data_IF_582431363838
#
_entry.id   IF_582431363838
#
_cell.length_a   1.000
_cell.length_b   1.000
_cell.length_c   1.000
_cell.angle_alpha   90.00
_cell.angle_beta   90.00
_cell.angle_gamma   90.00
#
_symmetry.space_group_name_H-M   'P 1'
#
loop_
_entity.id
_entity.type
_entity.pdbx_description
1 polymer ?
#
# COMPACT_ATOMS: atom_id res chain seq x y z
N UNK A 1 -12.76 14.32 2.16
CA UNK A 1 -14.07 15.05 1.96
C UNK A 1 -14.80 15.52 3.71
N UNK A 2 -14.83 16.40 3.98
CA UNK A 2 -14.82 16.88 5.23
C UNK A 2 -16.43 15.99 6.06
N UNK A 3 -15.93 16.52 7.48
CA UNK A 3 -16.26 16.12 8.69
C UNK A 3 -16.65 14.37 8.44
N UNK A 4 -15.69 13.50 8.36
CA UNK A 4 -16.10 12.34 8.07
C UNK A 4 -14.46 11.73 8.71
N UNK A 5 -14.70 10.45 8.92
CA UNK A 5 -13.28 9.93 9.25
C UNK A 5 -13.01 8.84 8.67
N UNK A 6 -11.82 7.65 8.79
CA UNK A 6 -11.53 6.45 8.24
C UNK A 6 -12.74 5.21 8.11
N UNK A 7 -13.44 5.24 9.46
CA UNK A 7 -14.36 4.36 9.18
C UNK A 7 -15.87 4.90 8.06
N UNK A 8 -16.20 6.07 7.87
CA UNK A 8 -17.05 6.47 6.99
C UNK A 8 -16.44 6.30 5.33
N UNK A 9 -15.12 6.28 4.84
CA UNK A 9 -14.46 5.68 4.22
C UNK A 9 -14.24 4.45 3.99
N UNK A 10 -14.15 3.60 4.84
CA UNK A 10 -14.36 2.51 4.58
C UNK A 10 -15.50 1.49 4.03
N UNK A 11 -16.75 1.96 4.88
CA UNK A 11 -17.61 1.95 4.45
C UNK A 11 -18.31 2.27 3.34
N UNK A 12 -18.59 3.76 2.56
CA UNK A 12 -18.25 4.14 1.75
C UNK A 12 -17.51 3.46 0.07
N UNK A 13 -16.15 2.54 0.80
CA UNK A 13 -15.44 1.72 -0.06
C UNK A 13 -15.96 0.49 -0.68
N UNK A 14 -16.66 -0.01 0.36
CA UNK A 14 -17.49 -1.16 0.53
C UNK A 14 -18.53 -1.02 -0.66
N UNK A 15 -19.60 -0.10 0.03
CA UNK A 15 -20.87 0.54 -0.75
C UNK A 15 -20.16 0.94 -2.36
N UNK A 16 -19.05 0.96 -2.44
CA UNK A 16 -18.86 1.72 -3.78
C UNK A 16 -18.67 1.02 -4.74
N UNK A 17 -17.22 0.04 -4.40
CA UNK A 17 -16.65 -1.18 -4.69
C UNK A 17 -17.62 -2.40 -5.35
N UNK A 18 -18.03 -2.93 -4.31
CA UNK A 18 -19.53 -3.78 -4.07
C UNK A 18 -20.54 -3.38 -5.37
N UNK A 19 -21.14 -2.17 -5.06
CA UNK A 19 -21.91 -1.56 -6.20
C UNK A 19 -21.57 -1.47 -7.66
N UNK A 20 -20.22 -1.27 -7.72
CA UNK A 20 -19.84 -1.03 -8.77
C UNK A 20 -19.80 -2.39 -9.87
N UNK A 21 -19.20 -3.91 -9.08
CA UNK A 21 -18.94 -5.14 -9.42
C UNK A 21 -20.25 -5.11 -9.62
N UNK A 22 -21.27 -5.60 -8.46
CA UNK A 22 -22.63 -6.01 -8.95
C UNK A 22 -23.41 -5.30 -10.49
N UNK A 23 -23.14 -4.11 -10.79
CA UNK A 23 -23.76 -3.60 -11.41
C UNK A 23 -23.04 -3.54 -12.99
N UNK A 24 -21.56 -3.98 -13.26
CA UNK A 24 -21.08 -4.44 -14.28
C UNK A 24 -21.14 -6.15 -14.05
N UNK A 25 -21.00 -6.38 -13.75
CA UNK A 25 -20.86 -8.55 -13.68
C UNK A 25 -22.37 -8.91 -13.70
N UNK A 26 -23.03 -8.37 -13.17
CA UNK A 26 -24.43 -9.20 -12.21
C UNK A 26 -24.86 -9.19 -11.10
N UNK A 27 -23.46 -10.13 -10.58
CA UNK A 27 -23.40 -10.79 -9.23
C UNK A 27 -22.02 -10.30 -8.29
N UNK A 28 -21.97 -10.61 -7.44
CA UNK A 28 -21.42 -10.34 -6.22
C UNK A 28 -19.35 -10.96 -5.93
N UNK A 29 -19.73 -11.69 -7.23
CA UNK A 29 -18.54 -13.27 -7.49
C UNK A 29 -17.77 -12.62 -8.66
N UNK A 30 -16.63 -12.75 -8.77
CA UNK A 30 -15.73 -12.38 -9.98
C UNK A 30 -14.79 -13.73 -10.08
N UNK A 31 -14.10 -14.30 -11.49
CA UNK A 31 -12.99 -15.23 -11.81
C UNK A 31 -12.39 -13.82 -11.94
N UNK A 32 -10.49 -14.19 -11.09
CA UNK A 32 -9.81 -14.06 -11.55
C UNK A 32 -8.71 -14.30 -11.84
N UNK A 33 -8.32 -13.99 -13.26
CA UNK A 33 -6.73 -15.16 -13.81
C UNK A 33 -5.16 -14.59 -13.80
N UNK A 34 -4.61 -14.60 -13.16
CA UNK A 34 -3.43 -14.25 -13.19
C UNK A 34 -2.80 -14.37 -14.56
N UNK A 35 -1.58 -13.79 -14.80
CA UNK A 35 -1.14 -13.88 -15.82
C UNK A 35 -0.26 -15.15 -15.88
N UNK A 36 0.00 -16.20 -14.60
CA UNK A 36 0.96 -17.05 -14.36
C UNK A 36 -0.36 -18.48 -14.57
N UNK A 37 -1.69 -17.92 -14.78
CA UNK A 37 -2.77 -19.28 -15.06
C UNK A 37 -3.67 -19.86 -13.84
N UNK A 38 -3.69 -19.33 -12.26
CA UNK A 38 -3.92 -19.01 -11.50
C UNK A 38 -5.55 -18.36 -11.07
N UNK A 39 -6.31 -18.97 -11.09
CA UNK A 39 -7.90 -18.55 -10.99
C UNK A 39 -7.96 -18.35 -9.29
N UNK A 40 -8.68 -17.16 -9.47
CA UNK A 40 -8.69 -16.76 -7.89
C UNK A 40 -10.43 -16.48 -7.90
N UNK A 41 -11.37 -16.61 -7.17
CA UNK A 41 -12.57 -16.59 -7.35
C UNK A 41 -12.98 -15.53 -5.90
N UNK A 42 -13.51 -14.74 -6.55
CA UNK A 42 -13.38 -12.93 -5.53
C UNK A 42 -14.74 -13.10 -5.22
N UNK A 43 -15.02 -12.87 -3.50
CA UNK A 43 -16.11 -12.41 -3.30
C UNK A 43 -16.35 -10.93 -2.66
N UNK A 44 -17.08 -10.30 -3.81
CA UNK A 44 -16.75 -8.40 -3.20
C UNK A 44 -18.30 -8.26 -2.11
N UNK A 45 -19.08 -9.08 -1.64
CA UNK A 45 -19.83 -9.01 -0.72
C UNK A 45 -19.33 -8.30 0.40
N UNK A 46 -19.61 -7.15 1.27
CA UNK A 46 -19.47 -6.10 2.40
C UNK A 46 -20.07 -7.33 3.12
N UNK A 47 -19.60 -7.26 4.67
CA UNK A 47 -18.53 -6.69 5.29
C UNK A 47 -17.20 -7.93 4.57
N UNK A 48 -16.09 -6.51 4.38
CA UNK A 48 -14.89 -6.65 3.80
C UNK A 48 -14.17 -7.02 5.32
N UNK A 49 -12.86 -8.18 5.35
CA UNK A 49 -12.33 -8.60 6.08
C UNK A 49 -11.40 -7.69 6.42
N UNK A 50 -11.64 -6.97 8.15
CA UNK A 50 -10.17 -5.93 8.47
C UNK A 50 -9.33 -6.71 9.25
N UNK A 51 -7.81 -6.18 8.73
CA UNK A 51 -6.44 -6.65 9.63
C UNK A 51 -5.68 -5.52 9.92
N UNK A 52 -5.32 -5.79 11.65
CA UNK A 52 -4.63 -4.31 12.00
C UNK A 52 -3.26 -5.49 11.97
N UNK A 53 -1.86 -3.85 11.31
CA UNK A 53 -1.14 -4.52 10.80
C UNK A 53 -0.20 -5.08 11.62
N UNK A 54 0.18 -4.78 12.72
CA UNK A 54 1.20 -4.81 13.93
C UNK A 54 0.44 -5.91 13.92
N UNK A 55 -0.67 -6.24 14.89
CA UNK A 55 -0.87 -7.97 15.18
C UNK A 55 -0.91 -8.94 14.15
N UNK A 56 -0.90 -8.63 12.82
CA UNK A 56 -0.92 -9.77 11.95
C UNK A 56 0.03 -10.01 11.57
N UNK A 57 1.43 -9.49 11.69
CA UNK A 57 2.50 -9.23 11.47
C UNK A 57 3.15 -10.20 12.74
N UNK A 58 2.63 -9.88 14.28
CA UNK A 58 2.49 -11.02 15.15
C UNK A 58 2.72 -12.08 14.93
N UNK A 59 1.31 -12.29 14.61
CA UNK A 59 0.65 -13.47 14.37
C UNK A 59 1.96 -14.19 13.28
N UNK A 60 1.96 -14.00 12.43
CA UNK A 60 3.25 -14.37 10.81
C UNK A 60 4.23 -15.02 11.25
N UNK A 61 4.94 -14.20 12.39
CA UNK A 61 5.98 -13.84 12.50
C UNK A 61 6.66 -14.65 13.63
N UNK A 62 5.48 -14.75 14.32
CA UNK A 62 5.42 -15.41 15.83
C UNK A 62 6.38 -14.61 17.08
N UNK A 63 6.95 -13.44 16.22
CA UNK A 63 7.67 -12.31 17.40
C UNK A 63 6.88 -11.77 18.03
N UNK A 64 6.92 -11.04 18.79
CA UNK A 64 6.67 -9.53 19.30
C UNK A 64 6.83 -8.45 19.31
N UNK A 65 6.05 -7.12 18.57
CA UNK A 65 6.68 -6.28 18.35
C UNK A 65 6.80 -5.29 19.06
N UNK A 66 7.92 -4.54 18.99
CA UNK A 66 7.75 -3.44 20.30
C UNK A 66 6.17 -2.17 20.19
N UNK A 67 6.10 -1.88 21.53
CA UNK A 67 4.72 -1.07 20.94
C UNK A 67 4.85 0.34 20.46
N UNK A 68 3.76 0.41 19.55
CA UNK A 68 3.54 1.27 18.31
C UNK A 68 4.08 2.46 18.39
N UNK A 69 4.65 2.90 19.44
CA UNK A 69 5.38 4.49 19.83
C UNK A 69 6.44 4.24 19.77
N UNK A 70 7.09 3.00 19.69
CA UNK A 70 8.38 2.81 20.13
C UNK A 70 9.38 2.70 18.52
N UNK A 71 7.73 2.59 17.04
CA UNK A 71 8.66 1.39 16.24
C UNK A 71 9.59 2.28 14.86
N UNK A 72 9.43 4.20 15.99
CA UNK A 72 10.47 4.50 15.24
C UNK A 72 12.08 4.60 15.53
N UNK A 73 12.20 4.15 16.57
CA UNK A 73 13.38 4.00 17.24
C UNK A 73 14.35 3.00 16.50
N UNK A 74 15.79 3.11 17.05
CA UNK A 74 17.17 2.47 16.27
C UNK A 74 16.94 0.83 17.20
N UNK A 75 16.40 0.76 18.08
CA UNK A 75 16.23 -0.79 19.15
C UNK A 75 15.55 -1.43 18.09
N UNK A 76 14.00 -0.80 17.49
CA UNK A 76 13.14 -1.50 16.90
C UNK A 76 13.79 -1.69 15.41
N UNK A 77 14.54 -0.78 14.74
CA UNK A 77 15.42 -1.19 13.35
C UNK A 77 16.15 -2.01 13.32
N UNK A 78 17.00 -2.53 14.78
CA UNK A 78 18.11 -3.17 14.88
C UNK A 78 16.67 -5.20 15.25
N UNK A 79 15.53 -4.84 15.58
CA UNK A 79 14.66 -5.90 15.88
C UNK A 79 14.27 -6.49 14.37
N UNK A 80 13.38 -5.35 13.70
CA UNK A 80 12.88 -5.55 12.50
C UNK A 80 14.03 -6.42 11.43
N UNK A 81 15.38 -6.25 11.63
CA UNK A 81 16.39 -6.44 10.81
C UNK A 81 16.77 -7.97 11.26
N UNK A 82 16.07 -8.63 12.20
CA UNK A 82 16.16 -9.73 13.23
C UNK A 82 15.40 -10.61 12.51
N UNK A 83 13.92 -9.71 12.65
CA UNK A 83 13.08 -10.87 12.09
C UNK A 83 12.91 -10.82 11.26
N UNK A 84 13.43 -10.14 9.67
CA UNK A 84 13.44 -10.41 8.57
C UNK A 84 14.39 -11.51 7.81
N UNK A 85 15.68 -11.40 9.05
CA UNK A 85 16.94 -12.63 8.36
C UNK A 85 16.15 -13.90 9.05
N UNK A 86 15.27 -14.26 9.98
CA UNK A 86 14.68 -15.02 10.71
C UNK A 86 13.53 -15.75 9.97
N UNK A 87 13.24 -14.78 9.02
CA UNK A 87 11.93 -15.12 8.39
C UNK A 87 12.13 -15.55 6.63
N UNK A 88 13.67 -15.07 6.81
CA UNK A 88 14.11 -15.13 5.32
C UNK A 88 13.26 -14.27 4.20
N UNK A 89 13.01 -12.77 4.86
CA UNK A 89 12.41 -11.68 3.71
C UNK A 89 13.62 -11.00 3.34
N UNK A 90 13.58 -10.89 2.19
CA UNK A 90 14.18 -9.79 1.52
C UNK A 90 14.09 -8.46 1.43
N UNK A 91 15.22 -7.57 1.97
CA UNK A 91 14.95 -5.66 2.07
C UNK A 91 15.68 -5.52 1.31
N UNK A 92 15.41 -4.33 0.42
CA UNK A 92 16.22 -3.85 -0.82
C UNK A 92 16.71 -2.48 0.22
N UNK A 93 17.77 -2.15 0.00
CA UNK A 93 18.09 -0.71 0.97
C UNK A 93 17.86 0.38 0.57
N UNK A 94 17.44 1.32 1.79
CA UNK A 94 17.90 1.28 2.69
C UNK A 94 16.82 0.56 3.47
N UNK A 95 17.44 0.56 4.84
CA UNK A 95 16.99 -1.05 5.81
C UNK A 95 16.41 0.20 6.80
N UNK A 96 15.46 1.09 6.71
CA UNK A 96 14.39 2.21 7.27
C UNK A 96 13.56 1.15 7.62
N UNK A 97 12.89 1.22 8.93
CA UNK A 97 12.26 0.50 9.95
C UNK A 97 10.41 1.00 9.06
N UNK A 98 10.67 1.84 8.63
CA UNK A 98 8.94 1.69 7.39
C UNK A 98 9.40 0.81 6.49
N UNK A 99 10.46 0.68 5.37
CA UNK A 99 10.47 -0.19 4.14
C UNK A 99 10.41 -1.60 4.68
N UNK A 100 11.23 -1.36 6.08
CA UNK A 100 11.24 -3.22 6.67
C UNK A 100 9.87 -3.56 7.01
N UNK A 101 9.02 -2.84 7.42
CA UNK A 101 7.55 -3.39 8.02
C UNK A 101 6.40 -3.23 6.61
N UNK A 102 6.99 -2.49 5.64
CA UNK A 102 5.95 -2.54 4.67
C UNK A 102 6.88 -4.02 3.91
N UNK A 103 8.01 -4.38 3.37
CA UNK A 103 8.37 -5.82 3.30
C UNK A 103 7.67 -6.78 3.59
N UNK A 104 7.68 -6.58 5.20
CA UNK A 104 7.29 -7.90 5.59
C UNK A 104 5.56 -7.56 5.93
N UNK A 105 4.97 -6.67 5.60
CA UNK A 105 3.34 -6.52 5.49
C UNK A 105 3.11 -7.17 3.84
N UNK A 106 4.35 -6.96 2.76
CA UNK A 106 3.88 -7.21 1.63
C UNK A 106 3.69 -9.06 1.22
N UNK A 107 5.45 -9.68 2.09
CA UNK A 107 4.93 -10.95 2.29
C UNK A 107 3.74 -11.98 2.89
N UNK A 108 3.75 -11.07 4.76
CA UNK A 108 2.46 -12.08 5.31
C UNK A 108 1.21 -11.40 5.05
N UNK A 109 1.08 -10.47 4.78
CA UNK A 109 -0.19 -9.89 4.76
C UNK A 109 -0.90 -9.69 3.25
N UNK A 110 -0.14 -8.85 2.54
CA UNK A 110 -0.90 -9.01 1.12
C UNK A 110 -1.21 -10.02 0.86
N UNK A 111 -0.02 -11.11 0.23
CA UNK A 111 -0.40 -12.30 -0.10
C UNK A 111 -1.40 -13.28 -0.08
N UNK A 112 -2.07 -12.80 1.62
CA UNK A 112 -3.05 -13.19 2.14
C UNK A 112 -4.39 -12.57 1.70
N UNK A 113 -4.76 -11.50 1.11
CA UNK A 113 -5.53 -10.75 0.78
C UNK A 113 -5.91 -11.26 -0.71
N UNK A 114 -6.40 -12.43 -1.01
CA UNK A 114 -7.40 -12.65 -2.45
C UNK A 114 -8.95 -12.06 -2.05
N UNK A 115 -9.40 -11.84 -1.20
CA UNK A 115 -10.58 -11.58 -0.99
C UNK A 115 -10.50 -10.09 -0.33
N UNK A 116 -11.25 -9.09 -0.93
CA UNK A 116 -11.01 -7.25 -0.40
C UNK A 116 -11.37 -7.75 1.12
N UNK A 117 -9.90 -7.20 1.60
CA UNK A 117 -9.27 -7.22 2.56
C UNK A 117 -8.79 -5.59 3.23
N UNK A 118 -9.45 -5.03 4.07
CA UNK A 118 -8.42 -3.98 4.52
C UNK A 118 -7.34 -4.07 5.48
N UNK A 119 -6.33 -3.87 5.01
CA UNK A 119 -5.28 -3.73 6.11
C UNK A 119 -5.44 -2.29 7.19
N UNK A 120 -4.84 -2.47 8.09
CA UNK A 120 -5.73 -1.05 9.24
C UNK A 120 -4.70 -0.79 10.39
N UNK A 121 -4.55 0.47 10.44
CA UNK A 121 -3.59 1.33 11.54
C UNK A 121 -2.15 1.26 11.30
N UNK A 122 -2.00 1.62 10.08
CA UNK A 122 -0.48 2.00 9.67
C UNK A 122 0.23 2.65 11.08
N UNK A 123 1.41 2.26 11.32
CA UNK A 123 2.72 3.25 11.57
C UNK A 123 2.67 4.41 11.23
N UNK A 124 2.75 5.39 12.31
CA UNK A 124 3.06 7.01 12.20
C UNK A 124 3.93 7.04 11.24
N UNK A 125 5.15 6.57 11.19
CA UNK A 125 6.57 6.74 10.27
C UNK A 125 6.52 6.05 8.62
N UNK A 126 5.35 5.77 8.86
CA UNK A 126 4.85 4.69 7.37
C UNK A 126 3.77 5.82 6.62
N UNK A 127 3.23 6.83 7.63
CA UNK A 127 1.99 7.74 7.32
C UNK A 127 1.70 8.93 7.89
N UNK A 128 3.50 9.71 6.99
CA UNK A 128 3.71 11.12 7.20
C UNK A 128 2.03 12.03 7.12
N UNK A 129 0.87 12.03 6.61
CA UNK A 129 0.03 12.52 6.25
C UNK A 129 -1.50 12.09 6.97
N UNK A 130 -1.14 11.08 7.52
CA UNK A 130 -2.54 10.45 8.22
C UNK A 130 -2.27 10.72 9.56
N UNK A 131 -3.28 11.64 10.05
CA UNK A 131 -3.82 11.68 11.55
C UNK A 131 -3.80 10.18 12.28
N UNK A 132 -3.10 10.69 13.55
CA UNK A 132 -2.45 10.13 14.49
C UNK A 132 -4.02 9.55 15.23
N UNK A 133 -3.75 8.06 15.57
CA UNK A 133 -5.10 7.03 15.86
C UNK A 133 -5.51 7.71 17.24
N UNK A 134 -7.12 8.15 17.28
CA UNK A 134 -7.01 8.35 18.28
C UNK A 134 -7.19 8.38 19.76
N UNK A 135 -6.37 6.29 19.96
CA UNK A 135 -6.66 5.71 21.14
C UNK A 135 -5.64 4.47 20.93
N UNK A 136 -4.44 4.83 19.95
CA UNK A 136 -3.38 4.06 19.87
C UNK A 136 -2.39 4.74 19.03
N UNK A 137 -1.58 4.88 20.63
CA UNK A 137 -0.39 6.25 19.77
C UNK A 137 0.51 5.27 19.28
N UNK A 138 1.15 6.06 17.71
CA UNK A 138 2.41 5.67 17.20
C UNK A 138 1.70 5.25 15.68
N UNK A 139 0.60 4.71 16.22
CA UNK A 139 -0.36 4.29 14.68
C UNK A 139 -1.40 5.52 14.51
N UNK A 140 -1.83 5.63 12.84
CA UNK A 140 -2.47 6.40 12.15
C UNK A 140 -3.64 5.96 11.66
N UNK A 141 -4.76 6.77 11.75
CA UNK A 141 -6.31 6.38 10.91
C UNK A 141 -5.90 6.29 9.58
N UNK A 142 -5.81 5.29 9.30
CA UNK A 142 -5.49 4.76 8.14
C UNK A 142 -5.43 3.50 7.51
N UNK A 143 -5.96 3.07 6.10
CA UNK A 143 -6.23 2.06 5.90
C UNK A 143 -5.94 1.63 4.30
N UNK A 144 -5.33 0.31 4.25
CA UNK A 144 -5.26 0.01 2.59
C UNK A 144 -6.55 -1.01 2.54
N UNK A 145 -7.23 -0.91 0.92
CA UNK A 145 -8.13 -2.00 0.69
C UNK A 145 -7.08 -3.03 -0.56
N UNK A 146 -7.20 -4.37 -0.36
CA UNK A 146 -6.68 -5.30 -0.63
C UNK A 146 -7.09 -6.63 -1.51
N UNK A 147 -6.87 -6.29 -2.94
CA UNK A 147 -7.67 -7.83 -3.43
C UNK A 147 -7.06 -8.19 -4.41
N UNK A 148 -6.69 -9.65 -4.14
CA UNK A 148 -6.40 -10.58 -5.34
C UNK A 148 -4.84 -10.12 -5.09
N UNK A 149 -4.11 -9.38 -3.71
CA UNK A 149 -3.00 -9.48 -3.43
C UNK A 149 -2.49 -8.46 -4.30
N UNK A 150 -3.18 -7.19 -3.81
CA UNK A 150 -2.82 -5.80 -4.80
C UNK A 150 -3.61 -4.76 -3.85
N UNK A 151 -2.92 -3.56 -3.81
CA UNK A 151 -3.60 -2.42 -3.16
C UNK A 151 -4.47 -1.88 -4.78
N UNK A 152 -5.70 -1.41 -4.22
CA UNK A 152 -6.63 -1.30 -4.80
C UNK A 152 -7.47 0.27 -4.14
N UNK A 153 -7.17 0.68 -3.29
CA UNK A 153 -7.56 1.70 -2.36
C UNK A 153 -6.30 2.22 -1.38
N UNK A 154 -5.78 3.10 -1.14
CA UNK A 154 -5.45 3.47 0.05
C UNK A 154 -6.29 5.18 0.69
N UNK A 155 -6.58 4.87 1.64
CA UNK A 155 -7.02 6.37 3.01
C UNK A 155 -6.65 6.24 3.69
N UNK A 156 -6.99 7.58 4.50
CA UNK A 156 -7.09 8.32 6.19
C UNK A 156 -7.52 9.47 6.19
N UNK A 157 -7.96 9.76 7.81
CA UNK A 157 -8.08 10.61 8.07
C UNK A 157 -7.18 11.49 7.89
N UNK A 158 -7.13 12.68 7.40
CA UNK A 158 -6.03 13.85 7.01
C UNK A 158 -5.32 14.67 8.61
N UNK A 159 -4.05 14.48 8.02
CA UNK A 159 -3.67 15.42 9.46
C UNK A 159 -3.94 16.51 8.63
N UNK A 160 -4.63 17.36 9.58
CA UNK A 160 -4.99 18.85 9.85
C UNK A 160 -3.96 19.77 10.87
N UNK A 161 -3.10 19.14 11.98
CA UNK A 161 -2.47 20.08 12.56
C UNK A 161 -1.39 20.53 11.74
N UNK A 162 -1.57 21.53 11.87
CA UNK A 162 0.18 22.36 10.65
C UNK A 162 1.26 22.41 11.47
N UNK A 163 1.50 22.14 13.09
CA UNK A 163 2.53 21.41 14.01
C UNK A 163 3.06 19.96 14.03
N UNK A 164 2.14 19.28 13.38
CA UNK A 164 2.66 17.87 13.72
C UNK A 164 2.82 17.86 12.41
N UNK A 165 2.18 18.18 11.25
CA UNK A 165 2.28 17.78 9.66
C UNK A 165 4.33 18.31 9.95
N UNK A 166 4.54 19.49 10.16
CA UNK A 166 6.28 20.24 9.81
C UNK A 166 6.33 19.20 10.66
N UNK A 167 6.32 18.71 11.80
CA UNK A 167 7.33 17.55 12.67
C UNK A 167 7.45 16.23 11.43
N UNK A 168 6.89 15.76 11.08
CA UNK A 168 6.54 14.98 10.15
C UNK A 168 7.26 14.78 8.70
N UNK A 169 7.34 15.98 8.56
CA UNK A 169 8.12 17.09 6.71
C UNK A 169 9.49 16.89 7.55
N UNK A 170 10.01 17.01 8.81
CA UNK A 170 11.05 17.18 8.87
C UNK A 170 11.74 15.81 9.04
N UNK A 171 10.83 15.04 10.14
CA UNK A 171 11.18 13.27 10.03
C UNK A 171 11.47 12.52 8.32
N UNK A 172 10.50 12.93 7.54
CA UNK A 172 10.75 12.50 6.04
C UNK A 172 12.47 13.06 5.39
N UNK A 173 12.49 14.31 5.88
CA UNK A 173 13.88 15.28 5.12
C UNK A 173 14.95 14.14 5.97
N UNK A 174 14.83 14.09 7.24
CA UNK A 174 15.68 12.85 7.82
C UNK A 174 15.89 11.53 7.32
N UNK A 175 14.91 10.81 6.89
CA UNK A 175 14.98 9.85 5.91
C UNK A 175 15.14 9.97 4.94
N UNK A 176 15.27 10.89 4.11
CA UNK A 176 16.27 10.91 2.83
C UNK A 176 17.23 11.10 3.01
N UNK A 177 17.75 12.35 4.20
CA UNK A 177 19.21 12.26 3.97
C UNK A 177 19.98 10.99 4.44
N UNK A 178 19.32 9.79 5.54
CA UNK A 178 19.24 8.39 5.36
C UNK A 178 19.36 7.50 4.09
N UNK A 179 19.36 8.31 3.28
CA UNK A 179 19.11 7.60 1.67
C UNK A 179 18.07 6.83 1.11
N UNK A 180 16.58 7.61 1.93
CA UNK A 180 15.35 6.94 1.31
C UNK A 180 15.45 8.05 0.03
N UNK A 181 15.43 7.76 -1.14
CA UNK A 181 14.81 8.62 -2.30
C UNK A 181 13.25 8.65 -2.41
N UNK A 182 12.78 8.03 -2.21
CA UNK A 182 11.03 8.24 -2.04
C UNK A 182 10.64 9.27 -0.89
N UNK A 183 11.09 9.19 0.26
CA UNK A 183 11.03 10.17 1.22
C UNK A 183 10.60 11.62 0.32
N UNK A 184 9.49 12.64 1.13
CA UNK A 184 9.37 13.74 0.63
C UNK A 184 9.42 14.64 1.44
N UNK A 185 9.92 15.81 0.68
CA UNK A 185 10.70 17.21 1.39
C UNK A 185 9.82 17.79 1.71
N UNK A 186 10.12 18.63 2.82
CA UNK A 186 9.49 19.96 3.51
C UNK A 186 8.57 20.84 2.76
N UNK A 187 7.12 20.72 2.68
CA UNK A 187 6.19 21.70 1.71
C UNK A 187 6.04 23.08 3.02
N UNK A 188 6.30 24.02 3.08
CA UNK A 188 5.93 24.67 3.79
C UNK A 188 5.08 25.66 3.61
N UNK A 189 4.81 25.72 2.04
CA UNK A 189 3.53 26.09 1.45
C UNK A 189 2.14 25.46 1.53
N UNK A 190 2.13 24.01 1.83
CA UNK A 190 1.34 23.61 2.55
C UNK A 190 1.26 23.30 3.90
N UNK A 191 2.07 23.35 4.46
CA UNK A 191 1.94 23.85 6.35
C UNK A 191 1.28 25.30 6.58
N UNK A 192 1.93 26.17 5.91
CA UNK A 192 0.99 27.27 6.14
C UNK A 192 -0.19 28.07 5.70
N UNK A 193 -1.01 26.86 4.35
CA UNK A 193 -2.06 26.11 4.26
C UNK A 193 -3.00 25.44 5.17
N UNK A 194 -2.37 25.00 5.81
CA UNK A 194 -3.29 24.08 6.81
C UNK A 194 -3.21 25.07 8.64
N UNK A 195 -2.53 26.19 7.78
CA UNK A 195 -2.47 27.08 9.32
C UNK A 195 -3.43 28.14 9.16
N UNK A 196 -4.10 27.70 8.06
CA UNK A 196 -5.08 28.80 7.89
C UNK A 196 -6.69 28.10 8.49
N UNK A 197 -6.71 26.99 8.44
CA UNK A 197 -7.74 26.20 8.96
C UNK A 197 -8.14 25.21 8.53
N UNK A 198 -7.97 23.82 8.36
CA UNK A 198 -8.38 22.75 7.52
C UNK A 198 -9.11 22.00 8.59
N UNK A 199 -10.37 21.81 7.97
CA UNK A 199 -11.80 21.39 8.78
C UNK A 199 -11.25 19.80 8.96
N UNK A 200 -11.81 19.26 9.79
CA UNK A 200 -11.68 17.84 9.96
C UNK A 200 -12.01 16.87 8.27
N UNK A 201 -11.31 16.46 7.88
CA UNK A 201 -11.16 16.19 6.46
C UNK A 201 -10.59 14.38 6.44
N UNK A 202 -10.78 13.65 5.10
CA UNK A 202 -9.94 12.66 4.55
C UNK A 202 -9.56 12.56 3.77
N UNK A 203 -9.43 12.03 2.71
CA UNK A 203 -8.31 11.78 1.92
C UNK A 203 -8.56 9.72 1.25
N UNK A 204 -8.89 9.97 0.12
CA UNK A 204 -9.22 8.29 -0.19
C UNK A 204 -8.46 8.79 -2.12
N UNK A 205 -7.40 7.85 -2.28
CA UNK A 205 -6.76 7.42 -3.59
C UNK A 205 -7.49 6.20 -3.98
N UNK A 206 -8.32 5.89 -4.87
CA UNK A 206 -8.40 4.66 -5.68
C UNK A 206 -7.89 4.49 -6.35
N UNK A 207 -6.80 3.10 -6.96
CA UNK A 207 -5.61 2.54 -7.85
C UNK A 207 -6.39 1.54 -8.20
N UNK A 208 -6.14 1.55 -9.80
CA UNK A 208 -6.47 0.19 -9.81
C UNK A 208 -7.74 -0.67 -10.43
N UNK A 209 -8.84 0.19 -9.46
CA UNK A 209 -10.60 -0.62 -9.67
C UNK A 209 -11.40 -0.81 -10.53
N UNK A 210 -10.53 0.53 -11.82
CA UNK A 210 -10.81 0.04 -12.86
C UNK A 210 -10.17 -0.85 -13.93
N UNK A 211 -9.21 -0.98 -13.33
CA UNK A 211 -8.04 -2.56 -14.44
C UNK A 211 -8.56 -3.85 -14.19
N UNK A 212 -8.82 -4.03 -12.86
CA UNK A 212 -9.01 -5.45 -12.36
C UNK A 212 -10.59 -6.03 -12.48
N UNK A 213 -11.17 -5.55 -12.49
CA UNK A 213 -13.08 -6.02 -13.34
C UNK A 213 -13.00 -5.96 -14.83
N UNK A 214 -11.75 -5.27 -14.99
CA UNK A 214 -11.90 -4.94 -16.62
C UNK A 214 -10.10 -5.84 -17.22
N UNK A 215 -9.38 -6.70 -16.59
CA UNK A 215 -8.76 -7.44 -16.83
C UNK A 215 -9.53 -9.02 -17.66
N UNK A 216 -10.09 -8.55 -18.91
CA UNK A 216 -10.73 -9.87 -19.37
C UNK A 216 -9.59 -10.70 -20.06
N UNK A 217 -10.13 -12.19 -19.78
CA UNK A 217 -9.21 -13.48 -19.76
C UNK A 217 -8.80 -12.64 -21.66
N UNK A 218 -7.41 -13.15 -22.06
CA UNK A 218 -7.08 -12.80 -23.29
C UNK A 218 -7.39 -14.07 -24.28
N UNK A 219 -8.93 -14.53 -24.24
CA UNK A 219 -9.31 -15.53 -24.54
C UNK A 219 -9.55 -14.83 -25.86
N UNK A 220 -8.97 -13.81 -26.67
CA UNK A 220 -9.31 -13.21 -27.88
C UNK A 220 -7.62 -13.17 -28.67
N UNK A 221 -6.38 -12.94 -28.11
CA UNK A 221 -4.92 -13.43 -28.60
C UNK A 221 -5.16 -14.91 -29.22
N UNK A 222 -5.31 -15.52 -29.87
CA UNK A 222 -5.19 -16.21 -30.51
C UNK A 222 -4.64 -16.08 -31.54
N UNK A 223 -4.09 -15.03 -32.68
CA UNK A 223 -3.11 -14.20 -32.97
C UNK A 223 -2.52 -14.02 -32.85
N UNK A 224 -1.33 -14.52 -32.72
CA UNK A 224 0.28 -14.08 -32.37
C UNK A 224 0.25 -12.96 -33.64
N UNK A 225 0.16 -11.81 -32.85
CA UNK A 225 0.50 -10.56 -33.13
C UNK A 225 2.29 -10.52 -33.58
N UNK A 226 2.51 -9.86 -34.54
CA UNK A 226 3.56 -10.17 -35.05
C UNK A 226 4.79 -8.92 -34.27
N UNK A 227 5.81 -9.34 -34.12
CA UNK A 227 6.29 -8.19 -33.06
C UNK A 227 6.48 -7.16 -34.01
N UNK A 228 6.68 -6.13 -33.65
CA UNK A 228 6.78 -4.92 -34.50
C UNK A 228 8.09 -5.08 -35.09
N UNK A 229 9.48 -5.86 -34.45
CA UNK A 229 10.43 -6.34 -35.41
C UNK A 229 10.34 -6.73 -36.70
N UNK A 230 9.22 -7.60 -36.44
CA UNK A 230 9.36 -8.52 -37.38
C UNK A 230 8.15 -7.96 -38.45
N UNK A 231 7.26 -6.85 -38.41
CA UNK A 231 6.63 -5.94 -39.36
C UNK A 231 7.98 -4.71 -40.24
N UNK A 232 8.80 -4.67 -39.47
CA UNK A 232 9.60 -3.88 -40.03
C UNK A 232 10.55 -4.30 -40.10
N UNK A 233 10.63 -5.31 -40.08
CA UNK A 233 12.32 -6.44 -41.01
C UNK A 233 13.17 -5.95 -40.28
N UNK A 234 13.34 -5.63 -38.89
CA UNK A 234 15.05 -5.36 -37.99
C UNK A 234 15.61 -6.33 -37.81
N UNK A 235 16.55 -7.02 -38.69
CA UNK A 235 17.19 -8.24 -37.87
C UNK A 235 18.25 -7.55 -36.67
N UNK A 236 18.07 -8.38 -35.76
CA UNK A 236 18.93 -8.31 -34.17
C UNK A 236 20.34 -8.11 -34.38
N UNK A 237 21.02 -6.76 -34.34
CA UNK A 237 22.10 -6.91 -34.18
C UNK A 237 22.69 -7.63 -32.97
N UNK A 238 23.95 -7.98 -33.43
CA UNK A 238 24.76 -8.74 -32.34
C UNK A 238 25.06 -7.62 -31.17
N UNK A 239 24.89 -8.13 -29.91
CA UNK A 239 24.58 -7.21 -28.70
C UNK A 239 26.69 -7.02 -28.71
N UNK A 240 27.27 -6.06 -28.56
CA UNK A 240 28.50 -4.96 -28.57
C UNK A 240 28.89 -5.97 -27.26
N UNK A 241 29.93 -6.60 -27.00
CA UNK A 241 29.98 -6.84 -25.53
C UNK A 241 31.01 -5.75 -25.22
N UNK A 242 30.33 -5.44 -24.47
CA UNK A 242 31.38 -4.16 -23.69
C UNK A 242 32.95 -5.22 -22.85
N UNK A 243 33.95 -5.09 -23.65
CA UNK A 243 35.31 -5.16 -23.12
C UNK A 243 35.56 -5.12 -21.94
N UNK A 244 35.11 -5.94 -20.37
CA UNK A 244 36.15 -5.03 -19.42
C UNK A 244 37.04 -4.91 -19.42
N UNK A 245 37.59 -3.91 -19.44
CA UNK A 245 39.10 -3.92 -18.79
C UNK A 245 39.33 -3.51 -17.60
#
# INVERSE_FOLDING_TARGET
>A
MAYADVYDLMKMTEELVSGLVKRITGGTTTKFHTQHGEEYEVNWAAPWRRVEMIPALEEATGEKFPPSDQLHTEETNEFLKKVLKKMNVECSPPLTNARMLDTLTGEFIEETCINPTFITEHPQMMSPLAKSHRSKPGLCERFEAFVCKKEIVNAYTELNDPFDQRLRFEEQARQKAQGDDEAQMVDEEFCRALELGLPPNRWLGIKEVLAFPMMKDNTQNTHKQQLAAEVVDVQPTPVEGIAHK
#
